data_IF_885060184049
#
_entry.id   IF_885060184049
#
_cell.length_a   1.000
_cell.length_b   1.000
_cell.length_c   1.000
_cell.angle_alpha   90.00
_cell.angle_beta   90.00
_cell.angle_gamma   90.00
#
_symmetry.space_group_name_H-M   'P 1'
#
loop_
_entity.id
_entity.type
_entity.pdbx_description
1 polymer ?
#
# COMPACT_ATOMS: atom_id res chain seq x y z
N UNK A 1 -17.23 9.15 13.10
CA UNK A 1 -15.79 9.44 12.64
C UNK A 1 -15.58 9.48 11.30
N UNK A 2 -14.50 9.84 10.07
CA UNK A 2 -14.37 9.14 8.94
C UNK A 2 -13.63 7.88 9.00
N UNK A 3 -14.38 7.04 8.58
CA UNK A 3 -13.78 6.16 8.78
C UNK A 3 -12.44 5.81 7.16
N UNK A 4 -11.60 5.80 6.97
CA UNK A 4 -10.65 5.86 5.71
C UNK A 4 -10.93 5.31 4.71
N UNK A 5 -10.15 5.38 3.50
CA UNK A 5 -10.87 4.59 2.57
C UNK A 5 -10.36 3.34 2.20
N UNK A 6 -10.87 2.09 1.92
CA UNK A 6 -10.22 0.94 1.25
C UNK A 6 -9.19 1.31 0.74
N UNK A 7 -7.95 1.05 0.86
CA UNK A 7 -6.44 1.07 -0.25
C UNK A 7 -6.91 0.74 -1.48
N UNK A 8 -6.00 1.30 -2.53
CA UNK A 8 -6.53 0.56 -3.77
C UNK A 8 -4.84 -0.20 -4.24
N UNK A 9 -5.36 -0.73 -4.91
CA UNK A 9 -4.31 -1.85 -5.55
C UNK A 9 -2.84 -1.50 -5.47
N UNK A 10 -2.49 -0.35 -5.71
CA UNK A 10 -1.11 0.43 -5.41
C UNK A 10 -0.77 0.17 -4.41
N UNK A 11 -1.55 1.28 -3.24
CA UNK A 11 -1.23 1.49 -1.26
C UNK A 11 -1.41 -0.05 -1.06
N UNK A 12 -2.17 -1.09 -1.41
CA UNK A 12 -1.87 -2.38 -0.98
C UNK A 12 -0.49 -2.89 -0.53
N UNK A 13 0.11 -2.47 -2.09
CA UNK A 13 1.40 -2.77 -2.42
C UNK A 13 2.39 -2.37 -1.45
N UNK A 14 2.04 -1.19 -1.62
CA UNK A 14 3.20 -0.18 -0.11
C UNK A 14 3.11 -0.54 0.88
N UNK A 15 1.69 -0.98 1.25
CA UNK A 15 1.14 -1.26 2.76
C UNK A 15 2.12 -2.47 2.91
N UNK A 16 2.19 -3.36 2.42
CA UNK A 16 2.22 -4.90 2.05
C UNK A 16 3.98 -4.70 2.40
N UNK A 17 5.22 -3.74 1.16
CA UNK A 17 5.96 -3.19 1.94
C UNK A 17 6.73 -3.24 2.92
N UNK A 18 5.93 -2.20 3.65
CA UNK A 18 5.91 -1.90 5.31
C UNK A 18 5.67 -3.08 6.35
N UNK A 19 5.18 -4.05 5.50
CA UNK A 19 5.29 -5.51 6.55
C UNK A 19 3.67 -5.31 7.31
N UNK A 20 2.98 -4.39 6.43
CA UNK A 20 1.40 -4.43 7.20
C UNK A 20 0.42 -4.77 6.24
N UNK A 21 -0.61 -5.45 6.91
CA UNK A 21 -1.57 -6.53 6.31
C UNK A 21 -2.94 -5.16 5.89
N UNK A 22 -2.58 -5.02 4.18
CA UNK A 22 -3.98 -4.21 3.95
C UNK A 22 -5.38 -4.67 4.30
N UNK A 23 -5.33 -5.64 4.56
CA UNK A 23 -7.12 -6.01 5.25
C UNK A 23 -7.07 -5.61 6.49
N UNK A 24 -5.84 -4.61 7.39
CA UNK A 24 -6.51 -4.30 8.49
C UNK A 24 -5.85 -2.58 8.67
N UNK A 25 -5.89 -2.07 7.93
CA UNK A 25 -5.14 -0.92 7.32
C UNK A 25 -6.12 -0.18 6.52
N UNK A 26 -6.71 1.19 6.53
CA UNK A 26 -7.33 1.73 5.89
C UNK A 26 -6.86 2.87 5.61
N UNK A 27 -6.64 3.41 4.32
CA UNK A 27 -6.41 4.82 4.33
C UNK A 27 -7.11 6.32 4.87
N UNK A 28 -6.61 7.29 5.34
CA UNK A 28 -7.33 8.35 5.92
C UNK A 28 -6.97 8.84 5.28
N UNK A 29 -5.76 9.18 5.19
CA UNK A 29 -5.25 10.56 3.78
C UNK A 29 -3.98 10.28 3.36
N UNK A 30 -3.84 11.00 1.89
CA UNK A 30 -2.78 9.94 1.23
C UNK A 30 -2.42 11.69 0.59
N UNK A 31 -1.50 12.05 0.46
CA UNK A 31 -0.09 13.22 -0.04
C UNK A 31 0.54 12.23 -1.57
N UNK A 32 0.59 13.57 -1.80
CA UNK A 32 2.21 12.40 -2.97
C UNK A 32 3.29 12.15 -2.18
N UNK A 33 3.70 11.89 -0.90
CA UNK A 33 4.39 11.49 -0.23
C UNK A 33 4.39 10.64 0.62
N UNK A 34 3.00 10.42 0.75
CA UNK A 34 3.13 10.33 2.17
C UNK A 34 1.20 9.64 1.92
N UNK A 35 1.35 7.94 3.24
CA UNK A 35 -0.02 7.70 3.45
C UNK A 35 0.34 7.74 4.55
N UNK A 36 -1.33 7.87 5.09
CA UNK A 36 -2.28 8.35 6.83
C UNK A 36 -2.56 6.90 6.73
N UNK A 37 -2.35 5.60 7.36
CA UNK A 37 -3.24 4.42 7.50
C UNK A 37 -3.80 4.42 9.23
N UNK A 38 -5.04 3.93 9.15
CA UNK A 38 -5.50 4.06 10.02
C UNK A 38 -6.19 2.51 10.24
N UNK A 39 -6.04 2.11 11.53
CA UNK A 39 -5.72 0.06 11.95
C UNK A 39 -7.41 0.35 11.96
N UNK A 40 -8.33 -0.98 11.42
CA UNK A 40 -9.49 -1.22 11.69
C UNK A 40 -10.30 -1.88 12.89
N UNK A 41 -9.56 -2.26 13.69
CA UNK A 41 -9.93 -2.81 15.20
C UNK A 41 -9.22 -1.76 16.53
N UNK A 42 -8.02 -0.85 16.05
CA UNK A 42 -7.43 -0.19 17.46
C UNK A 42 -7.36 0.61 17.05
N UNK A 43 -8.20 1.75 15.99
CA UNK A 43 -7.74 3.48 15.78
C UNK A 43 -6.24 3.74 15.91
N UNK A 44 -5.16 2.73 15.83
CA UNK A 44 -4.19 2.93 15.29
C UNK A 44 -3.70 3.87 14.77
N UNK A 45 -3.01 4.70 13.95
CA UNK A 45 -2.76 6.19 13.21
C UNK A 45 -0.99 5.93 12.75
N UNK A 46 -0.99 5.12 11.44
CA UNK A 46 0.73 5.61 10.86
C UNK A 46 0.93 6.01 9.55
N UNK A 47 1.94 6.44 9.51
CA UNK A 47 2.35 7.69 8.80
C UNK A 47 3.15 6.74 8.21
N UNK A 48 3.25 5.96 6.47
CA UNK A 48 4.22 5.92 5.41
C UNK A 48 4.68 6.14 4.36
N UNK A 49 5.82 6.47 4.10
CA UNK A 49 6.29 6.81 2.46
C UNK A 49 5.76 6.65 1.26
N UNK A 50 5.30 6.88 0.52
CA UNK A 50 5.38 6.30 -1.05
C UNK A 50 6.48 6.22 -1.51
N UNK A 51 6.63 4.72 -1.57
CA UNK A 51 7.53 3.99 -2.02
C UNK A 51 6.91 3.85 -3.79
N UNK A 52 7.93 4.04 -5.01
CA UNK A 52 7.24 3.73 -6.30
C UNK A 52 8.10 2.32 -6.11
N UNK A 53 7.10 1.42 -6.12
CA UNK A 53 7.35 -0.07 -6.07
C UNK A 53 7.16 -0.31 -7.90
N UNK A 54 8.34 0.10 -8.71
CA UNK A 54 8.59 -0.86 -9.96
C UNK A 54 8.09 -1.63 -9.94
N UNK A 55 6.96 -2.42 -10.63
CA UNK A 55 7.02 -4.04 -11.41
C UNK A 55 8.32 -4.66 -11.06
N UNK A 56 8.51 -6.00 -10.86
CA UNK A 56 9.62 -6.20 -11.97
C UNK A 56 9.56 -6.50 -12.90
N UNK A 57 10.56 -6.24 -13.91
CA UNK A 57 9.88 -5.69 -15.51
C UNK A 57 9.55 -7.70 -15.84
N UNK A 58 8.33 -7.57 -16.12
CA UNK A 58 8.25 -8.79 -16.54
C UNK A 58 9.78 -9.56 -17.81
N UNK A 59 10.45 -10.43 -17.37
CA UNK A 59 11.42 -10.58 -18.35
C UNK A 59 10.69 -11.71 -18.97
N UNK A 60 10.56 -11.32 -20.41
CA UNK A 60 10.06 -12.54 -21.10
C UNK A 60 10.92 -13.30 -21.54
N UNK A 61 10.32 -14.10 -21.37
CA UNK A 61 10.97 -15.68 -21.30
C UNK A 61 11.36 -15.95 -22.84
N UNK A 62 12.81 -15.85 -23.46
CA UNK A 62 12.97 -15.78 -24.84
C UNK A 62 13.09 -17.40 -24.83
N UNK A 63 12.17 -18.14 -25.68
CA UNK A 63 12.11 -19.53 -26.61
C UNK A 63 13.38 -19.76 -27.31
N UNK A 64 14.24 -20.46 -26.67
CA UNK A 64 15.28 -21.23 -27.49
C UNK A 64 14.69 -21.66 -28.64
N UNK A 65 15.03 -21.31 -29.97
CA UNK A 65 14.70 -21.88 -31.43
C UNK A 65 15.35 -22.95 -31.33
#
# INVERSE_FOLDING_TARGET
>A
MKHGKNPTKAQKRIIAYYKLDPADWMVSKATDKQLCLVHRYTDKIRWIDMVRIEEPRKVKATKYA
#
